data_IF_007583864413
#
_entry.id   IF_007583864413
#
_cell.length_a   1.000
_cell.length_b   1.000
_cell.length_c   1.000
_cell.angle_alpha   90.00
_cell.angle_beta   90.00
_cell.angle_gamma   90.00
#
_symmetry.space_group_name_H-M   'P 1'
#
loop_
_entity.id
_entity.type
_entity.pdbx_description
1 polymer ?
#
# COMPACT_ATOMS: atom_id res chain seq x y z
N UNK A 1 -10.97 25.65 12.05
CA UNK A 1 -11.45 24.46 10.99
C UNK A 1 -10.35 24.51 9.95
N UNK A 2 -9.03 23.48 10.29
CA UNK A 2 -7.87 22.98 9.26
C UNK A 2 -8.82 23.15 7.86
N UNK A 3 -8.62 23.80 6.99
CA UNK A 3 -8.71 22.67 5.73
C UNK A 3 -8.56 21.79 5.53
N UNK A 4 -9.01 21.09 4.99
CA UNK A 4 -8.50 19.88 4.47
C UNK A 4 -8.20 19.87 3.14
N UNK A 5 -6.93 19.10 2.95
CA UNK A 5 -6.55 19.70 1.31
C UNK A 5 -6.84 18.75 0.11
N UNK A 6 -7.69 19.68 -0.46
CA UNK A 6 -8.34 18.85 -1.71
C UNK A 6 -7.79 19.06 -3.01
N UNK A 7 -7.13 17.85 -3.45
CA UNK A 7 -6.60 17.58 -4.89
C UNK A 7 -7.70 17.42 -5.95
N UNK A 8 -7.76 18.21 -7.21
CA UNK A 8 -9.19 18.50 -7.72
C UNK A 8 -8.07 17.87 -9.32
N UNK A 9 -9.20 16.85 -9.70
CA UNK A 9 -9.18 16.55 -11.00
C UNK A 9 -8.43 17.27 -12.55
N UNK A 10 -8.66 18.83 -12.43
CA UNK A 10 -8.35 19.64 -13.00
C UNK A 10 -6.98 19.90 -13.31
N UNK A 11 -6.35 19.94 -12.05
CA UNK A 11 -4.91 19.92 -11.90
C UNK A 11 -4.02 19.22 -12.37
N UNK A 12 -4.45 17.94 -12.38
CA UNK A 12 -3.89 16.08 -12.97
C UNK A 12 -4.18 15.59 -14.31
N UNK A 13 -5.72 16.51 -14.83
CA UNK A 13 -5.97 16.12 -16.02
C UNK A 13 -5.29 17.01 -17.21
N UNK A 14 -4.92 16.94 -18.61
CA UNK A 14 -4.61 17.75 -19.46
C UNK A 14 -6.15 17.92 -19.94
N UNK A 15 -7.02 17.93 -20.09
CA UNK A 15 -8.36 17.78 -20.47
C UNK A 15 -9.71 17.07 -19.94
N UNK A 16 -10.99 17.73 -20.07
CA UNK A 16 -11.86 17.16 -19.38
C UNK A 16 -12.50 15.75 -20.29
N UNK A 17 -11.84 15.35 -20.87
CA UNK A 17 -11.62 14.05 -22.27
C UNK A 17 -11.01 12.99 -21.28
N UNK A 18 -9.21 13.50 -21.11
CA UNK A 18 -8.90 12.36 -20.41
C UNK A 18 -9.37 11.79 -19.25
N UNK A 19 -9.36 11.01 -19.50
CA UNK A 19 -9.82 9.27 -18.19
C UNK A 19 -8.78 8.77 -17.31
N UNK A 20 -7.74 8.63 -18.14
CA UNK A 20 -6.53 8.41 -17.13
C UNK A 20 -5.02 8.88 -17.03
N UNK A 21 -4.42 8.98 -15.93
CA UNK A 21 -2.84 9.67 -16.35
C UNK A 21 -2.02 9.06 -15.32
N UNK A 22 -0.71 9.40 -15.32
CA UNK A 22 0.16 8.67 -14.55
C UNK A 22 0.36 10.12 -13.86
N UNK A 23 0.58 10.36 -12.62
CA UNK A 23 1.20 10.97 -11.54
C UNK A 23 2.30 10.68 -10.41
N UNK A 24 3.62 11.28 -11.42
CA UNK A 24 4.60 10.34 -10.11
C UNK A 24 4.85 10.69 -9.19
N UNK A 25 5.29 10.44 -8.18
CA UNK A 25 5.58 10.89 -6.80
C UNK A 25 7.23 10.32 -6.60
N UNK A 26 8.04 10.39 -7.55
CA UNK A 26 9.40 10.58 -7.51
C UNK A 26 10.37 11.10 -7.19
N UNK A 27 11.50 10.95 -6.14
CA UNK A 27 10.68 10.07 -4.45
C UNK A 27 9.49 10.72 -3.94
N UNK A 28 8.76 10.30 -3.13
CA UNK A 28 7.94 10.52 -2.43
C UNK A 28 8.72 11.05 -1.05
N UNK A 29 7.87 12.30 -0.90
CA UNK A 29 8.06 12.82 0.56
C UNK A 29 7.09 12.67 1.33
N UNK A 30 7.26 13.38 2.58
CA UNK A 30 6.41 13.05 3.70
C UNK A 30 5.04 14.29 2.88
N UNK A 31 3.82 13.52 3.03
CA UNK A 31 2.42 14.55 2.15
C UNK A 31 1.44 14.76 3.76
N UNK A 32 0.75 15.23 3.74
CA UNK A 32 -0.02 15.94 4.37
C UNK A 32 -1.63 15.12 4.25
N UNK A 33 -2.29 14.72 5.17
CA UNK A 33 -3.72 14.32 4.97
C UNK A 33 -4.53 15.08 3.98
N UNK A 34 -5.20 14.77 2.78
CA UNK A 34 -5.47 15.20 1.73
C UNK A 34 -6.64 14.07 1.19
N UNK A 35 -7.61 14.71 0.26
CA UNK A 35 -8.26 14.08 -0.58
C UNK A 35 -8.47 14.31 -1.90
N UNK A 36 -8.85 13.51 -3.02
CA UNK A 36 -9.20 14.00 -4.14
C UNK A 36 -10.43 13.31 -4.80
N UNK A 37 -10.98 14.36 -6.34
CA UNK A 37 -11.92 14.14 -6.39
C UNK A 37 -12.06 12.85 -7.94
N UNK A 38 -10.75 12.31 -7.81
CA UNK A 38 -10.48 11.43 -8.82
C UNK A 38 -10.04 9.67 -8.11
N UNK A 39 -10.22 8.60 -8.60
CA UNK A 39 -9.50 7.64 -8.03
C UNK A 39 -8.07 7.68 -8.25
N UNK A 40 -7.44 6.93 -7.50
CA UNK A 40 -5.76 6.49 -7.79
C UNK A 40 -5.87 4.89 -7.55
N UNK A 41 -4.50 4.07 -8.11
CA UNK A 41 -3.83 2.97 -7.95
C UNK A 41 -2.49 3.56 -7.54
N UNK A 42 -2.05 3.08 -6.52
CA UNK A 42 -0.35 3.55 -6.31
C UNK A 42 -0.22 1.92 -6.08
N UNK A 43 1.33 2.30 -6.76
CA UNK A 43 2.37 0.75 -6.76
C UNK A 43 3.36 1.14 -6.06
N UNK A 44 4.17 0.82 -5.19
CA UNK A 44 5.22 0.99 -3.89
C UNK A 44 6.64 0.23 -4.94
N UNK A 45 7.59 1.18 -5.56
CA UNK A 45 8.52 0.20 -6.44
C UNK A 45 9.53 -0.27 -5.39
N UNK A 46 10.06 0.77 -3.93
CA UNK A 46 11.23 0.58 -3.08
C UNK A 46 11.12 1.39 -2.40
N UNK A 47 11.63 0.93 -1.10
CA UNK A 47 11.88 1.90 0.33
C UNK A 47 10.64 1.57 1.03
N UNK A 48 10.21 2.61 1.78
CA UNK A 48 9.42 2.45 2.79
C UNK A 48 8.77 3.56 2.86
N UNK A 49 7.47 3.34 3.80
CA UNK A 49 6.90 4.53 4.31
C UNK A 49 5.50 4.09 5.43
N UNK A 50 5.31 4.76 6.13
CA UNK A 50 3.73 5.34 6.95
C UNK A 50 2.60 5.72 5.81
N UNK A 51 1.99 4.69 5.11
CA UNK A 51 0.45 5.05 4.24
C UNK A 51 -0.47 5.29 5.43
N UNK A 52 -1.16 6.04 5.51
CA UNK A 52 -2.45 6.51 6.50
C UNK A 52 -3.69 6.28 5.55
N UNK A 53 -4.16 5.70 5.62
CA UNK A 53 -5.78 5.28 4.78
C UNK A 53 -7.16 5.20 5.44
N UNK A 54 -8.08 6.27 5.15
CA UNK A 54 -9.25 6.30 6.00
C UNK A 54 -8.96 5.65 7.69
N UNK A 55 -7.61 6.82 7.87
CA UNK A 55 -7.53 6.24 9.87
C UNK A 55 -7.18 5.49 9.59
N UNK A 56 -6.97 4.10 8.48
CA UNK A 56 -5.71 3.05 9.04
C UNK A 56 -4.32 3.20 8.21
N UNK A 57 -3.48 3.07 9.49
CA UNK A 57 -2.23 2.84 9.23
C UNK A 57 -1.76 1.77 8.28
N UNK A 58 -0.48 2.12 7.49
CA UNK A 58 -0.04 0.80 6.50
C UNK A 58 1.33 1.03 6.64
N UNK A 59 2.23 -0.12 7.16
CA UNK A 59 3.74 0.51 6.82
C UNK A 59 3.78 -0.32 5.29
N UNK A 60 4.16 0.49 4.59
CA UNK A 60 4.22 -0.01 3.53
C UNK A 60 5.78 -0.11 2.54
N UNK A 61 6.01 -0.59 1.91
CA UNK A 61 7.17 -1.19 1.06
C UNK A 61 6.86 -2.04 0.09
N UNK A 62 7.89 -1.63 -1.09
CA UNK A 62 8.08 -2.78 -1.69
C UNK A 62 7.08 -3.73 -2.36
N UNK A 63 6.31 -3.62 -3.63
CA UNK A 63 5.52 -4.00 -3.79
C UNK A 63 3.81 -4.30 -3.16
N UNK A 64 3.58 -2.92 -2.80
CA UNK A 64 2.14 -3.14 -1.97
C UNK A 64 1.27 -2.11 -2.90
N UNK A 65 0.20 -2.58 -3.19
CA UNK A 65 -0.74 -2.00 -4.18
C UNK A 65 -1.77 -1.14 -3.38
N UNK A 66 -2.39 0.41 -3.53
CA UNK A 66 -3.50 0.46 -3.16
C UNK A 66 -4.38 0.66 -4.30
N UNK A 67 -6.01 0.45 -4.23
CA UNK A 67 -6.67 1.07 -5.10
C UNK A 67 -7.59 2.16 -3.42
N UNK A 68 -7.20 3.46 -4.56
CA UNK A 68 -7.68 4.73 -3.18
C UNK A 68 -8.84 5.20 -4.09
N UNK A 69 -10.28 5.41 -3.78
CA UNK A 69 -11.47 5.94 -3.96
C UNK A 69 -11.52 7.40 -4.13
N UNK A 70 -12.01 8.19 -5.07
CA UNK A 70 -12.53 9.69 -4.82
C UNK A 70 -12.82 10.02 -3.50
N UNK A 71 -12.74 10.69 -2.47
CA UNK A 71 -13.29 11.11 -1.41
C UNK A 71 -12.59 10.40 -0.16
N UNK A 72 -11.90 9.24 -0.20
CA UNK A 72 -10.65 8.50 0.58
C UNK A 72 -9.51 9.63 1.03
N UNK A 73 -9.48 9.95 2.13
CA UNK A 73 -8.07 10.30 3.11
C UNK A 73 -7.44 9.80 2.87
N UNK A 74 -5.96 10.46 2.68
CA UNK A 74 -4.79 9.58 3.11
C UNK A 74 -3.68 10.22 3.07
N UNK A 75 -2.42 10.21 3.70
CA UNK A 75 -1.17 11.09 3.88
C UNK A 75 -0.12 9.85 4.05
N UNK A 76 1.01 10.62 3.90
CA UNK A 76 2.51 9.97 3.81
C UNK A 76 3.49 10.57 4.83
N UNK A 77 3.60 9.62 5.70
CA UNK A 77 4.99 10.12 6.63
C UNK A 77 5.58 8.63 6.90
N UNK A 78 6.93 9.09 7.59
CA UNK A 78 7.98 8.59 7.62
C UNK A 78 8.72 7.80 6.41
N UNK A 79 8.74 8.62 5.41
CA UNK A 79 9.18 7.70 4.47
C UNK A 79 10.56 7.79 4.22
N UNK A 80 11.35 6.48 3.93
CA UNK A 80 12.75 6.55 3.56
C UNK A 80 13.09 5.82 2.31
N UNK A 81 13.48 6.86 1.27
CA UNK A 81 13.58 5.89 0.04
C UNK A 81 12.48 5.56 -0.65
N UNK A 82 11.54 5.93 -0.83
CA UNK A 82 9.93 5.60 -0.75
C UNK A 82 9.89 5.84 -2.38
N UNK A 83 9.63 5.25 -3.10
CA UNK A 83 9.15 5.21 -4.43
C UNK A 83 8.10 4.63 -4.94
N UNK A 84 7.06 4.99 -5.08
CA UNK A 84 5.87 4.49 -5.62
C UNK A 84 5.60 5.60 -6.95
N UNK A 85 4.40 4.95 -7.40
CA UNK A 85 3.52 5.58 -8.57
C UNK A 85 2.05 5.63 -8.53
N UNK A 86 1.90 6.66 -8.80
CA UNK A 86 -0.12 7.01 -8.82
C UNK A 86 0.02 6.92 -10.70
N UNK A 87 -1.38 6.03 -10.74
CA UNK A 87 -2.18 6.57 -11.67
C UNK A 87 -3.57 6.67 -11.43
N UNK A 88 -4.03 7.81 -12.04
CA UNK A 88 -5.06 8.43 -11.27
C UNK A 88 -5.76 8.22 -12.91
N UNK A 89 -6.98 8.11 -12.20
CA UNK A 89 -8.38 8.05 -13.13
C UNK A 89 -9.71 8.44 -12.97
N UNK A 90 -10.75 8.77 -13.45
CA UNK A 90 -11.48 8.99 -13.62
C UNK A 90 -12.63 8.20 -14.12
N UNK A 91 -13.70 7.40 -13.35
CA UNK A 91 -14.03 6.53 -13.76
C UNK A 91 -15.44 7.27 -14.44
N UNK A 92 -15.94 7.93 -14.33
CA UNK A 92 -16.83 8.49 -14.93
C UNK A 92 -16.20 9.08 -16.74
N UNK A 93 -15.41 9.30 -17.02
CA UNK A 93 -14.73 8.80 -17.88
C UNK A 93 -14.01 8.24 -18.91
N UNK A 94 -14.00 7.10 -18.70
CA UNK A 94 -14.12 5.50 -19.23
C UNK A 94 -14.76 5.70 -20.23
N UNK A 95 -14.40 4.83 -21.73
CA UNK A 95 -15.48 5.11 -22.03
C UNK A 95 -15.30 4.02 -23.23
N UNK A 96 -14.14 2.39 -22.99
CA UNK A 96 -14.29 1.46 -22.98
C UNK A 96 -15.47 0.50 -22.24
N UNK A 97 -16.14 -0.46 -23.19
CA UNK A 97 -16.88 -1.38 -22.34
C UNK A 97 -16.41 -3.10 -22.12
N UNK A 98 -15.28 -2.24 -20.95
CA UNK A 98 -14.71 -3.12 -19.90
C UNK A 98 -15.80 -3.56 -18.33
N UNK A 99 -15.14 -4.89 -18.35
CA UNK A 99 -15.88 -4.81 -16.66
C UNK A 99 -14.78 -4.22 -15.79
N UNK A 100 -15.18 -3.14 -15.12
CA UNK A 100 -14.29 -2.46 -14.57
C UNK A 100 -14.81 -2.56 -12.87
N UNK A 101 -15.40 -2.68 -12.58
CA UNK A 101 -16.40 -3.22 -11.28
C UNK A 101 -15.28 -4.79 -11.11
N UNK A 102 -15.24 -6.15 -11.58
CA UNK A 102 -14.50 -6.76 -11.67
C UNK A 102 -13.24 -6.85 -11.38
N UNK A 103 -12.59 -6.00 -12.03
CA UNK A 103 -11.07 -5.73 -12.77
C UNK A 103 -10.37 -4.95 -11.25
N UNK A 104 -10.98 -3.87 -11.04
CA UNK A 104 -11.02 -2.99 -9.85
C UNK A 104 -11.35 -2.82 -8.69
N UNK A 105 -11.07 -3.02 -7.29
CA UNK A 105 -11.61 -3.23 -6.04
C UNK A 105 -12.07 -1.92 -5.71
N UNK A 106 -13.51 -1.88 -5.50
CA UNK A 106 -14.14 -0.76 -5.32
C UNK A 106 -14.57 0.81 -6.26
N UNK A 107 -14.69 -0.12 -7.30
CA UNK A 107 -14.54 0.62 -8.60
C UNK A 107 -15.94 1.86 -8.13
N UNK A 108 -17.06 1.39 -7.97
CA UNK A 108 -18.23 2.00 -7.43
C UNK A 108 -18.22 2.92 -6.39
N UNK A 109 -17.54 2.40 -4.70
CA UNK A 109 -17.81 2.72 -4.21
C UNK A 109 -16.29 2.31 -3.34
N UNK A 110 -15.49 3.07 -1.82
CA UNK A 110 -14.85 2.82 -1.52
C UNK A 110 -14.61 1.22 -1.17
N UNK A 111 -13.44 0.14 -1.34
CA UNK A 111 -13.08 -1.02 -0.94
C UNK A 111 -13.02 -1.43 0.11
N UNK A 112 -13.66 -2.54 0.54
CA UNK A 112 -13.89 -2.99 1.88
C UNK A 112 -12.36 -3.78 1.98
N UNK A 113 -11.43 -3.68 1.00
CA UNK A 113 -9.87 -4.06 1.20
C UNK A 113 -9.29 -3.35 -0.08
N UNK A 114 -8.75 -2.20 0.42
CA UNK A 114 -8.00 -1.33 -0.56
C UNK A 114 -6.22 -1.82 -0.57
N UNK A 115 -5.79 -2.43 0.04
CA UNK A 115 -4.54 -3.16 -0.20
C UNK A 115 -4.56 -4.42 -0.22
N UNK A 116 -3.68 -4.47 -1.72
CA UNK A 116 -2.67 -5.78 -1.47
C UNK A 116 -1.46 -5.61 -2.02
N UNK A 117 -1.32 -6.85 -2.64
CA UNK A 117 0.08 -7.03 -3.07
C UNK A 117 0.54 -7.45 -4.39
N UNK A 118 1.78 -7.04 -5.08
CA UNK A 118 2.33 -7.45 -5.76
C UNK A 118 3.79 -8.40 -6.15
N UNK A 119 4.21 -9.32 -6.46
CA UNK A 119 4.83 -10.16 -6.43
C UNK A 119 5.80 -9.50 -7.74
N UNK A 120 6.98 -10.29 -7.59
CA UNK A 120 8.48 -9.24 -8.89
C UNK A 120 7.88 -9.28 -10.06
N UNK A 121 6.98 -10.26 -10.06
CA UNK A 121 6.63 -10.76 -11.75
C UNK A 121 5.58 -9.66 -12.14
N UNK A 122 4.25 -9.61 -11.32
CA UNK A 122 3.35 -8.90 -11.31
C UNK A 122 3.79 -7.11 -11.96
N UNK A 123 4.75 -6.67 -10.63
CA UNK A 123 5.54 -5.54 -11.03
C UNK A 123 6.25 -5.23 -12.43
N UNK A 124 7.40 -6.19 -12.76
CA UNK A 124 8.13 -6.20 -13.68
C UNK A 124 7.26 -5.93 -15.41
N UNK A 125 5.79 -6.30 -14.98
CA UNK A 125 4.80 -6.63 -16.29
C UNK A 125 4.45 -5.19 -16.16
N UNK A 126 3.73 -4.77 -14.67
CA UNK A 126 3.33 -3.25 -14.53
C UNK A 126 4.37 -2.34 -15.27
N UNK A 127 5.07 -2.41 -14.37
CA UNK A 127 6.25 -1.53 -14.55
C UNK A 127 6.78 -1.05 -16.42
N UNK A 128 5.90 -2.06 -17.21
CA UNK A 128 6.25 -1.96 -18.39
C UNK A 128 5.27 -1.14 -19.54
N UNK A 129 3.90 -1.72 -18.98
CA UNK A 129 2.68 -1.04 -19.29
C UNK A 129 2.53 0.52 -18.88
N UNK A 130 2.67 0.60 -17.43
CA UNK A 130 2.88 2.08 -17.05
C UNK A 130 3.47 2.80 -17.68
N UNK A 131 4.59 2.91 -18.04
CA UNK A 131 6.04 3.28 -19.13
C UNK A 131 5.46 3.52 -20.52
N UNK A 132 4.46 3.14 -20.63
CA UNK A 132 3.62 2.86 -22.34
C UNK A 132 2.75 3.64 -21.59
N UNK A 133 1.62 4.20 -20.55
CA UNK A 133 0.70 4.79 -20.58
C UNK A 133 0.87 5.94 -20.30
N UNK A 134 2.33 6.43 -19.32
CA UNK A 134 2.70 7.36 -19.03
C UNK A 134 2.84 8.08 -20.22
N UNK A 135 3.63 7.83 -21.50
CA UNK A 135 4.29 8.06 -22.35
C UNK A 135 2.54 8.68 -23.39
N UNK A 136 1.92 7.54 -23.83
CA UNK A 136 0.69 7.68 -23.98
C UNK A 136 -0.51 9.35 -23.30
N UNK A 137 -0.58 8.90 -21.93
CA UNK A 137 -1.28 10.02 -21.31
C UNK A 137 -0.36 11.49 -21.39
N UNK A 138 0.81 11.81 -21.77
CA UNK A 138 1.45 13.24 -22.25
C UNK A 138 1.27 13.47 -23.34
N UNK A 139 0.79 12.39 -24.22
CA UNK A 139 0.38 13.08 -25.57
C UNK A 139 -0.64 13.56 -26.19
N UNK A 140 -0.22 15.17 -27.20
CA UNK A 140 -2.02 15.22 -27.81
C UNK A 140 -1.56 15.18 -29.13
N UNK A 141 -1.60 13.65 -29.22
CA UNK A 141 -1.68 13.33 -30.69
C UNK A 141 -3.25 12.63 -30.60
N UNK A 142 -3.83 12.69 -31.70
CA UNK A 142 -5.15 11.89 -32.31
C UNK A 142 -5.09 10.43 -31.44
N UNK A 143 -6.23 9.67 -30.67
CA UNK A 143 -6.00 9.00 -30.39
C UNK A 143 -5.44 8.14 -28.68
N UNK A 144 -4.92 9.49 -28.83
CA UNK A 144 -3.89 9.47 -27.59
C UNK A 144 -4.48 9.00 -26.55
N UNK A 145 -5.74 9.31 -25.83
CA UNK A 145 -7.13 9.23 -24.96
C UNK A 145 -7.14 7.85 -25.00
N UNK A 146 -7.57 7.33 -26.03
CA UNK A 146 -8.02 6.10 -26.14
C UNK A 146 -7.05 4.87 -26.01
N UNK A 147 -5.38 5.19 -26.79
CA UNK A 147 -4.93 4.45 -26.55
C UNK A 147 -4.40 4.25 -24.89
N UNK A 148 -4.31 5.42 -24.61
CA UNK A 148 -3.95 5.56 -22.51
C UNK A 148 -4.94 4.50 -21.95
N UNK A 149 -6.27 4.65 -22.21
CA UNK A 149 -7.85 3.89 -21.82
C UNK A 149 -7.37 2.14 -21.78
N UNK A 150 -6.72 1.70 -23.10
CA UNK A 150 -6.05 0.68 -23.38
C UNK A 150 -5.65 0.41 -22.73
N UNK A 151 -4.25 0.90 -22.21
CA UNK A 151 -3.59 0.38 -21.38
C UNK A 151 -3.56 0.32 -20.13
N UNK A 152 -4.44 1.30 -19.90
CA UNK A 152 -4.76 1.37 -18.69
C UNK A 152 -5.94 -0.42 -18.15
N UNK A 153 -6.58 -0.21 -19.15
CA UNK A 153 -7.25 -1.64 -19.24
C UNK A 153 -6.89 -3.08 -18.68
N UNK A 154 -5.84 -2.78 -19.91
CA UNK A 154 -4.47 -3.56 -20.18
C UNK A 154 -4.01 -4.25 -18.69
N UNK A 155 -3.24 -2.48 -17.79
CA UNK A 155 -2.72 -2.36 -16.42
C UNK A 155 -3.68 -3.18 -15.61
N UNK A 156 -5.19 -2.74 -15.22
CA UNK A 156 -5.63 -3.56 -14.28
C UNK A 156 -5.94 -4.60 -14.09
N UNK A 157 -6.73 -5.21 -15.93
CA UNK A 157 -6.32 -6.84 -15.66
C UNK A 157 -5.08 -7.53 -15.09
N UNK A 158 -3.77 -7.26 -15.73
CA UNK A 158 -3.00 -7.60 -15.06
C UNK A 158 -2.46 -8.04 -13.45
N UNK A 159 -3.31 -6.52 -12.67
CA UNK A 159 -3.16 -6.29 -11.73
C UNK A 159 -3.84 -7.36 -10.62
N UNK A 160 -5.12 -7.05 -11.52
CA UNK A 160 -5.94 -8.42 -11.20
C UNK A 160 -5.39 -9.86 -11.27
N UNK A 161 -4.77 -10.01 -12.16
CA UNK A 161 -4.10 -11.33 -12.24
C UNK A 161 -2.96 -11.85 -10.93
N UNK A 162 -2.55 -10.53 -11.35
CA UNK A 162 -1.46 -10.87 -10.12
C UNK A 162 -0.92 -10.45 -8.71
N UNK A 163 -2.45 -9.73 -8.15
CA UNK A 163 -2.57 -9.26 -6.92
C UNK A 163 -2.53 -10.21 -5.65
N UNK A 164 -2.32 -10.11 -4.61
CA UNK A 164 -2.80 -10.93 -3.88
C UNK A 164 -2.83 -9.89 -2.58
N UNK A 165 -3.65 -10.74 -1.43
CA UNK A 165 -3.62 -10.41 0.20
C UNK A 165 -2.49 -10.80 0.75
N UNK A 166 -2.35 -10.11 2.00
CA UNK A 166 -1.68 -10.45 2.82
C UNK A 166 -1.86 -12.03 3.43
N UNK A 167 -3.17 -12.39 3.30
CA UNK A 167 -3.57 -13.86 4.05
C UNK A 167 -4.00 -14.86 3.19
N UNK A 168 -3.49 -14.40 1.68
CA UNK A 168 -3.66 -15.25 0.28
C UNK A 168 -2.21 -15.63 -0.16
N UNK A 169 -2.22 -17.03 -0.76
CA UNK A 169 -0.44 -17.40 -1.10
C UNK A 169 -0.85 -16.65 -2.57
N UNK A 170 0.93 -15.81 -3.29
CA UNK A 170 1.06 -15.47 -4.52
C UNK A 170 0.68 -16.36 -5.31
N UNK A 171 -0.27 -15.96 -6.33
CA UNK A 171 -0.60 -16.57 -6.96
C UNK A 171 0.05 -17.32 -8.48
N UNK A 172 1.48 -16.67 -8.19
CA UNK A 172 2.74 -18.20 -9.44
C UNK A 172 3.47 -18.67 -8.27
N UNK A 173 3.82 -19.71 -9.63
CA UNK A 173 4.77 -20.41 -8.51
C UNK A 173 6.45 -19.87 -8.90
N UNK A 174 6.60 -18.88 -9.59
CA UNK A 174 7.57 -18.09 -9.85
C UNK A 174 8.17 -16.69 -9.04
N UNK A 175 7.65 -16.57 -7.47
CA UNK A 175 7.80 -15.03 -7.04
C UNK A 175 9.40 -15.62 -6.35
N UNK A 176 9.54 -14.24 -5.79
CA UNK A 176 11.04 -14.33 -5.48
C UNK A 176 11.07 -15.21 -3.69
N UNK A 177 12.60 -15.04 -3.46
CA UNK A 177 12.35 -15.89 -2.34
C UNK A 177 11.88 -14.65 -1.05
N UNK A 178 12.42 -13.11 -1.58
CA UNK A 178 12.04 -12.31 -1.23
C UNK A 178 10.02 -11.93 -1.06
N UNK A 179 9.52 -12.21 -1.74
CA UNK A 179 8.56 -11.96 -2.13
C UNK A 179 7.31 -13.01 -0.90
N UNK A 180 8.25 -14.58 -0.89
CA UNK A 180 7.34 -15.65 -0.48
C UNK A 180 8.08 -14.82 1.50
N UNK A 181 8.98 -14.11 1.61
CA UNK A 181 9.34 -14.06 3.06
C UNK A 181 8.61 -12.77 3.39
N UNK A 182 7.85 -11.92 2.45
CA UNK A 182 7.39 -10.94 3.06
C UNK A 182 5.80 -11.16 3.52
N UNK A 183 4.94 -11.94 2.46
CA UNK A 183 3.70 -12.74 2.84
C UNK A 183 3.98 -13.40 4.29
N UNK A 184 4.60 -14.28 4.47
CA UNK A 184 5.17 -14.94 5.78
C UNK A 184 5.27 -14.19 6.80
N UNK A 185 6.10 -13.18 6.70
CA UNK A 185 6.06 -12.06 7.74
C UNK A 185 5.27 -11.76 7.94
N UNK A 186 3.70 -11.09 6.77
CA UNK A 186 2.48 -10.74 7.00
C UNK A 186 1.37 -11.63 7.35
N UNK A 187 1.68 -12.64 7.77
CA UNK A 187 0.90 -13.94 8.16
C UNK A 187 1.59 -14.04 9.71
N UNK A 188 2.63 -13.85 9.79
CA UNK A 188 3.04 -14.09 10.76
C UNK A 188 2.96 -13.35 12.32
N UNK A 189 1.78 -11.88 11.96
CA UNK A 189 2.23 -11.04 12.94
C UNK A 189 1.39 -11.15 14.54
N UNK A 190 0.63 -12.50 14.61
CA UNK A 190 0.28 -12.78 16.33
C UNK A 190 1.24 -13.77 16.56
N UNK A 191 2.40 -13.89 15.95
CA UNK A 191 3.60 -15.16 16.50
C UNK A 191 4.43 -14.98 15.99
N UNK A 192 5.96 -15.39 16.78
CA UNK A 192 7.14 -14.99 16.73
C UNK A 192 7.57 -15.75 15.05
N UNK A 193 8.43 -14.97 14.18
CA UNK A 193 8.77 -15.54 13.23
C UNK A 193 10.30 -15.83 13.04
N UNK A 194 10.33 -17.80 13.13
CA UNK A 194 11.61 -17.98 12.84
C UNK A 194 12.37 -17.62 11.63
N UNK A 195 12.75 -16.91 11.50
CA UNK A 195 13.93 -16.90 10.00
C UNK A 195 14.64 -17.91 9.40
N UNK A 196 15.38 -18.58 10.51
CA UNK A 196 16.26 -19.44 10.21
C UNK A 196 15.64 -20.86 9.99
N UNK A 197 13.87 -21.27 10.71
CA UNK A 197 13.59 -22.15 9.86
C UNK A 197 12.65 -21.88 8.47
N UNK A 198 12.49 -20.66 7.81
CA UNK A 198 12.37 -20.02 6.63
C UNK A 198 13.43 -20.14 5.66
N UNK A 199 14.29 -19.95 6.17
CA UNK A 199 15.74 -20.40 5.73
C UNK A 199 16.07 -21.42 4.94
N UNK A 200 15.84 -22.33 6.13
CA UNK A 200 15.90 -23.78 6.19
C UNK A 200 15.13 -24.49 4.84
N UNK A 201 14.00 -24.16 4.43
CA UNK A 201 12.90 -24.42 3.87
C UNK A 201 12.93 -23.98 2.26
N UNK A 202 13.03 -23.06 2.77
CA UNK A 202 13.59 -22.33 1.73
C UNK A 202 15.33 -22.93 1.31
N UNK A 203 15.88 -23.60 1.30
CA UNK A 203 17.97 -23.67 1.19
C UNK A 203 18.62 -22.32 0.84
N UNK A 204 18.28 -21.16 1.77
CA UNK A 204 18.73 -20.43 1.53
C UNK A 204 19.53 -19.79 2.62
N UNK A 205 20.51 -18.59 2.50
CA UNK A 205 21.19 -18.11 3.29
C UNK A 205 20.65 -17.00 3.88
N UNK A 206 20.32 -17.16 5.24
CA UNK A 206 19.82 -16.01 6.28
C UNK A 206 20.53 -14.83 6.18
N UNK A 207 21.64 -14.77 5.98
CA UNK A 207 22.96 -13.29 5.73
C UNK A 207 22.07 -12.54 4.12
N UNK A 208 22.07 -13.46 3.18
CA UNK A 208 21.61 -12.91 1.83
C UNK A 208 20.34 -12.34 1.66
N UNK A 209 19.70 -13.19 1.93
CA UNK A 209 17.91 -12.50 2.62
C UNK A 209 17.93 -11.32 3.51
N UNK A 210 18.46 -11.29 4.61
CA UNK A 210 18.78 -9.94 5.72
C UNK A 210 19.21 -8.75 4.23
N UNK A 211 20.12 -9.30 3.40
CA UNK A 211 20.66 -7.99 2.80
C UNK A 211 19.83 -7.27 1.56
N UNK A 212 19.02 -8.62 1.32
CA UNK A 212 18.66 -8.15 -0.20
C UNK A 212 16.87 -7.71 0.28
N UNK A 213 16.41 -8.17 1.51
CA UNK A 213 15.50 -7.53 1.96
C UNK A 213 15.98 -5.66 2.35
N UNK A 214 16.98 -5.31 3.33
CA UNK A 214 17.38 -4.33 3.25
C UNK A 214 17.47 -3.63 2.40
N UNK A 215 17.84 -3.99 1.19
CA UNK A 215 18.30 -3.52 -0.07
C UNK A 215 17.23 -2.68 -0.80
N UNK A 216 15.95 -3.74 -0.60
CA UNK A 216 14.95 -3.73 -1.33
C UNK A 216 13.92 -2.81 -0.82
N UNK A 217 13.69 -2.84 0.92
CA UNK A 217 12.65 -2.39 1.79
C UNK A 217 13.21 -0.99 2.08
N UNK A 218 14.38 -0.68 2.55
CA UNK A 218 15.32 0.01 3.46
C UNK A 218 15.51 -0.11 4.91
N UNK A 219 14.88 -1.57 5.79
CA UNK A 219 14.61 -1.83 6.56
C UNK A 219 15.13 -3.09 6.82
N UNK A 220 15.70 -3.56 8.32
CA UNK A 220 15.94 -4.82 8.94
C UNK A 220 14.28 -5.54 8.94
N UNK A 221 13.87 -7.08 8.83
CA UNK A 221 13.28 -8.22 8.77
C UNK A 221 12.28 -7.51 10.25
N UNK A 222 13.27 -7.27 11.25
CA UNK A 222 13.06 -7.20 12.44
C UNK A 222 12.03 -5.99 12.83
N UNK A 223 12.84 -4.75 12.14
CA UNK A 223 12.47 -3.32 12.15
C UNK A 223 10.90 -3.45 10.99
N UNK A 224 10.44 -4.29 10.19
CA UNK A 224 9.58 -4.14 9.32
C UNK A 224 8.11 -4.67 10.33
N UNK A 225 8.38 -6.10 10.84
CA UNK A 225 7.55 -6.92 11.29
C UNK A 225 7.22 -5.97 12.68
N UNK A 226 7.76 -5.31 13.13
CA UNK A 226 7.92 -4.34 14.41
C UNK A 226 6.68 -3.62 14.15
N UNK A 227 7.01 -2.98 12.89
CA UNK A 227 6.31 -1.40 12.36
C UNK A 227 4.61 -2.14 12.38
N UNK A 228 4.81 -2.83 11.40
CA UNK A 228 3.36 -3.52 10.70
C UNK A 228 2.72 -4.31 12.16
N UNK A 229 3.14 -5.07 13.30
CA UNK A 229 2.59 -4.95 14.68
C UNK A 229 1.86 -3.87 15.30
N UNK A 230 3.02 -2.51 15.18
CA UNK A 230 1.79 -1.50 15.58
C UNK A 230 1.41 -1.01 14.74
N UNK A 231 1.57 -0.69 13.44
CA UNK A 231 0.33 -0.26 12.92
C UNK A 231 -1.06 -1.41 13.09
N UNK A 232 -0.78 -2.46 13.12
CA UNK A 232 -2.07 -3.33 13.39
C UNK A 232 -2.71 -2.92 15.01
N UNK A 233 -1.64 -2.26 15.69
CA UNK A 233 -2.42 -2.05 17.17
C UNK A 233 -2.76 -0.42 17.21
N UNK A 234 -2.45 0.09 16.22
CA UNK A 234 -2.67 1.59 16.32
C UNK A 234 -4.76 1.59 15.88
N UNK A 235 -4.59 0.57 14.43
CA UNK A 235 -6.24 0.29 14.14
C UNK A 235 -6.97 -0.61 15.41
N UNK A 236 -6.38 -1.57 15.80
CA UNK A 236 -7.23 -1.99 17.36
C UNK A 236 -7.70 -1.27 18.51
N UNK A 237 -6.34 -0.21 18.89
CA UNK A 237 -7.22 0.53 19.77
C UNK A 237 -7.96 1.65 19.13
N UNK A 238 -8.19 2.20 17.74
CA UNK A 238 -9.21 3.09 17.68
C UNK A 238 -10.49 2.23 17.18
N UNK A 239 -10.31 1.38 16.98
CA UNK A 239 -12.14 0.31 16.07
C UNK A 239 -12.46 -0.73 17.51
N UNK A 240 -11.61 -0.75 18.14
CA UNK A 240 -12.08 -1.87 19.17
C UNK A 240 -12.28 -1.09 20.86
N UNK A 241 -12.49 -2.50 21.81
CA UNK A 241 -12.55 -2.38 23.09
C UNK A 241 -12.11 -2.80 23.82
N UNK A 242 -10.96 -4.14 23.34
CA UNK A 242 -10.20 -4.64 23.46
C UNK A 242 -8.95 -4.08 24.89
N UNK A 243 -8.48 -4.73 25.73
CA UNK A 243 -7.95 -4.25 27.06
C UNK A 243 -6.69 -4.02 26.14
N UNK A 244 -5.73 -3.54 26.56
CA UNK A 244 -4.38 -2.94 25.72
C UNK A 244 -3.64 -4.10 25.94
N UNK A 245 -3.18 -4.78 26.87
CA UNK A 245 -2.89 -6.38 26.95
C UNK A 245 -3.57 -7.20 26.54
N UNK A 246 -4.54 -7.31 25.70
CA UNK A 246 -5.09 -8.18 25.09
C UNK A 246 -4.53 -7.84 23.47
N UNK A 247 -4.82 -6.60 23.28
CA UNK A 247 -3.79 -5.79 21.77
C UNK A 247 -2.82 -5.91 21.69
N UNK A 248 -2.09 -5.93 22.65
CA UNK A 248 -0.55 -6.42 22.83
C UNK A 248 -0.45 -8.09 21.65
N UNK A 249 -0.97 -8.75 22.79
CA UNK A 249 -1.14 -10.33 22.79
C UNK A 249 -1.59 -10.26 21.06
N UNK A 250 -3.01 -9.74 20.59
CA UNK A 250 -2.86 -9.77 19.12
C UNK A 250 -1.92 -9.06 18.28
N UNK A 251 -0.90 -8.42 18.85
CA UNK A 251 -0.09 -8.02 17.65
C UNK A 251 1.21 -8.40 17.76
N UNK A 252 0.89 -9.94 18.55
CA UNK A 252 1.98 -10.96 19.01
C UNK A 252 3.23 -10.19 19.75
N UNK A 253 2.80 -9.43 20.63
CA UNK A 253 4.06 -9.04 21.55
C UNK A 253 3.67 -9.96 23.17
N UNK A 254 4.86 -10.40 23.38
CA UNK A 254 4.78 -11.71 24.47
C UNK A 254 4.88 -10.63 25.73
N UNK A 255 4.81 -9.41 25.79
CA UNK A 255 4.86 -8.44 27.25
C UNK A 255 4.38 -7.50 26.89
N UNK A 256 3.52 -6.88 27.36
CA UNK A 256 2.46 -5.79 27.52
C UNK A 256 3.46 -4.29 28.08
N UNK A 257 4.00 -4.53 28.80
CA UNK A 257 4.91 -3.32 29.44
C UNK A 257 6.10 -2.93 27.88
N UNK A 258 6.66 -4.05 27.35
CA UNK A 258 7.65 -3.93 26.28
C UNK A 258 7.03 -3.66 25.32
N UNK A 259 5.80 -3.91 24.65
CA UNK A 259 4.69 -3.91 23.55
C UNK A 259 4.64 -2.00 24.04
N UNK A 260 4.42 -1.86 25.22
CA UNK A 260 3.62 0.08 25.42
C UNK A 260 5.23 0.52 24.97
N UNK A 261 6.24 0.37 25.21
CA UNK A 261 7.53 1.17 25.49
C UNK A 261 7.64 1.06 23.71
N UNK A 262 7.44 0.30 23.25
CA UNK A 262 7.75 -0.05 21.57
C UNK A 262 6.69 0.84 20.48
N UNK A 263 5.41 0.45 21.23
CA UNK A 263 4.29 1.24 20.67
C UNK A 263 4.46 3.13 20.90
N UNK A 264 4.87 3.57 21.88
CA UNK A 264 5.68 4.96 22.28
C UNK A 264 6.64 5.44 21.33
N UNK A 265 7.77 4.34 21.38
CA UNK A 265 8.78 5.08 20.60
C UNK A 265 8.24 5.33 19.20
N UNK A 266 7.83 4.30 18.25
CA UNK A 266 7.66 4.06 17.31
C UNK A 266 6.25 5.37 17.03
N UNK A 267 5.26 6.13 17.90
CA UNK A 267 4.27 6.43 17.57
C UNK A 267 4.60 7.88 18.07
N UNK A 268 4.96 8.16 19.30
CA UNK A 268 5.33 9.46 19.91
C UNK A 268 4.24 9.26 20.97
N UNK A 269 3.26 8.96 21.29
CA UNK A 269 2.28 8.56 22.02
C UNK A 269 1.78 7.17 22.78
N UNK A 270 1.54 6.84 24.26
CA UNK A 270 1.07 5.90 24.73
C UNK A 270 0.04 5.05 24.13
N UNK A 271 -0.04 3.85 24.14
CA UNK A 271 -1.48 3.44 23.85
C UNK A 271 -2.57 3.66 24.48
N UNK A 272 -2.54 4.12 25.49
CA UNK A 272 -3.51 4.62 25.72
C UNK A 272 -4.11 6.26 25.66
N UNK A 273 -2.45 7.07 25.66
CA UNK A 273 -3.19 8.05 24.87
C UNK A 273 -3.91 8.03 23.51
N UNK A 274 -2.93 7.16 22.21
CA UNK A 274 -3.56 6.74 21.31
C UNK A 274 -5.00 6.31 21.28
N UNK A 275 -5.37 5.70 22.01
CA UNK A 275 -7.02 5.06 22.15
C UNK A 275 -7.96 6.47 22.61
N UNK A 276 -7.48 7.39 23.35
CA UNK A 276 -8.35 8.50 24.34
C UNK A 276 -8.34 9.43 23.01
N UNK A 277 -7.66 9.47 22.33
CA UNK A 277 -7.42 10.44 21.54
C UNK A 277 -8.26 10.59 20.03
N UNK A 278 -8.32 8.96 19.83
CA UNK A 278 -9.21 8.52 18.60
C UNK A 278 -10.06 8.30 18.88
N UNK A 279 -10.79 7.89 20.18
CA UNK A 279 -12.04 7.93 20.84
C UNK A 279 -12.83 8.84 20.44
N UNK A 280 -12.59 9.95 20.66
CA UNK A 280 -13.05 11.26 20.53
C UNK A 280 -13.66 11.25 19.16
N UNK A 281 -13.21 10.97 17.87
CA UNK A 281 -13.84 11.22 16.31
C UNK A 281 -15.03 10.48 16.20
N UNK A 282 -15.96 9.96 17.18
CA UNK A 282 -17.14 9.36 16.54
C UNK A 282 -18.25 10.15 17.38
#
# INVERSE_FOLDING_TARGET
>A
MAHQLKLLKDDFFASDQQAVAVADRYPQDVFAEHTHDFCELVIVWRGNGLHVLNDRPYRIIRGDLFYIHADDKHSYASVNDLVLQNIIYCPERLKLNLDWQGAIPGFNASAGQPHWRLGSVGMAQARQVIGQLEHESSQHVPFANEMAELLFGQLVMLLNRHRYTSDSLPPTSSETLLDKLITRLAASLKSPFALDKFCDEASCSERVLRQQFRQQTGMTINQYLRQVRVCHAQYLLQHSRLLISDISTECGFEDSNYFSVVFTRETGMTPSQWRHLNSQKD
#
